data_IF_672815183519
#
_entry.id   IF_672815183519
#
_cell.length_a   1.000
_cell.length_b   1.000
_cell.length_c   1.000
_cell.angle_alpha   90.00
_cell.angle_beta   90.00
_cell.angle_gamma   90.00
#
_symmetry.space_group_name_H-M   'P 1'
#
loop_
_entity.id
_entity.type
_entity.pdbx_description
1 polymer ?
#
# COMPACT_ATOMS: atom_id res chain seq x y z
N UNK A 1 74.49 19.19 3.82
CA UNK A 1 73.66 18.65 2.63
C UNK A 1 72.37 17.92 3.01
N UNK A 2 71.68 18.66 3.87
CA UNK A 2 70.25 17.90 3.80
C UNK A 2 69.27 18.92 3.34
N UNK A 3 69.30 19.66 2.88
CA UNK A 3 68.63 21.10 2.49
C UNK A 3 68.25 20.63 0.94
N UNK A 4 68.81 20.04 0.10
CA UNK A 4 68.56 19.88 -1.43
C UNK A 4 67.85 18.79 -1.51
N UNK A 5 67.07 18.09 -0.57
CA UNK A 5 66.71 16.70 -0.92
C UNK A 5 64.99 17.08 -0.07
N UNK A 6 65.00 18.11 0.15
CA UNK A 6 63.43 19.07 1.28
C UNK A 6 62.97 19.98 -0.32
N UNK A 7 63.45 20.75 -1.07
CA UNK A 7 63.11 21.05 -2.15
C UNK A 7 62.49 19.69 -3.48
N UNK A 8 62.84 18.70 -3.79
CA UNK A 8 62.62 18.16 -4.70
C UNK A 8 61.39 17.48 -4.20
N UNK A 9 60.77 17.25 -2.92
CA UNK A 9 59.62 16.50 -2.74
C UNK A 9 58.76 17.64 -2.65
N UNK A 10 58.92 19.12 -2.47
CA UNK A 10 57.70 20.02 -2.81
C UNK A 10 57.27 19.96 -4.17
N UNK A 11 57.93 19.72 -4.83
CA UNK A 11 58.03 19.88 -6.59
C UNK A 11 57.16 19.17 -6.93
N UNK A 12 57.75 17.78 -6.42
CA UNK A 12 56.80 16.80 -6.91
C UNK A 12 55.31 16.62 -6.74
N UNK A 13 54.73 17.44 -5.53
CA UNK A 13 53.46 16.99 -5.21
C UNK A 13 52.37 18.48 -5.72
N UNK A 14 53.44 19.40 -6.48
CA UNK A 14 52.97 20.19 -7.25
C UNK A 14 52.48 19.91 -8.27
N UNK A 15 52.73 18.66 -9.08
CA UNK A 15 52.54 18.21 -10.66
C UNK A 15 51.22 17.57 -10.50
N UNK A 16 50.04 16.93 -9.98
CA UNK A 16 49.74 15.97 -9.83
C UNK A 16 48.13 16.63 -9.98
N UNK A 17 47.59 18.30 -9.85
CA UNK A 17 46.58 18.78 -9.44
C UNK A 17 46.15 19.19 -10.70
N UNK A 18 46.91 18.94 -12.22
CA UNK A 18 46.10 19.44 -12.89
C UNK A 18 46.44 18.40 -14.20
N UNK A 19 45.37 17.59 -14.58
CA UNK A 19 45.44 17.16 -15.55
C UNK A 19 43.67 16.57 -15.32
N UNK A 20 42.87 17.20 -16.90
CA UNK A 20 41.26 17.12 -16.51
C UNK A 20 40.20 17.85 -16.35
N UNK A 21 40.29 19.19 -16.96
CA UNK A 21 39.46 19.85 -17.29
C UNK A 21 39.08 19.71 -18.96
N UNK A 22 37.99 18.96 -19.41
CA UNK A 22 37.32 19.76 -20.27
C UNK A 22 36.76 20.77 -20.82
N UNK A 23 37.31 21.98 -21.56
CA UNK A 23 36.81 23.48 -21.95
C UNK A 23 35.38 22.90 -22.27
N UNK A 24 34.57 23.19 -22.37
CA UNK A 24 33.41 23.80 -22.69
C UNK A 24 32.79 25.22 -22.85
N UNK A 25 33.31 25.88 -23.91
CA UNK A 25 32.79 27.41 -24.25
C UNK A 25 31.39 27.09 -24.43
N UNK A 26 30.80 27.77 -24.74
CA UNK A 26 29.18 27.90 -25.12
C UNK A 26 27.95 28.20 -24.56
N UNK A 27 27.92 29.64 -24.51
CA UNK A 27 26.49 30.41 -24.39
C UNK A 27 25.77 30.11 -23.07
N UNK A 28 25.63 30.92 -22.19
CA UNK A 28 24.62 31.25 -21.31
C UNK A 28 23.57 32.01 -22.38
N UNK A 29 22.98 32.06 -22.83
CA UNK A 29 21.12 32.28 -23.79
C UNK A 29 20.30 31.81 -22.67
N UNK A 30 19.44 32.54 -22.04
CA UNK A 30 18.50 32.46 -21.32
C UNK A 30 17.35 32.58 -22.33
N UNK A 31 15.98 31.71 -22.20
CA UNK A 31 14.83 32.00 -23.09
C UNK A 31 14.39 32.10 -21.68
N UNK A 32 14.03 33.74 -21.73
CA UNK A 32 12.57 33.80 -21.27
C UNK A 32 11.76 33.18 -21.52
N UNK A 33 10.60 33.01 -20.47
CA UNK A 33 9.65 32.98 -20.26
C UNK A 33 8.79 33.59 -21.90
N UNK A 34 8.06 33.06 -22.53
CA UNK A 34 6.90 33.50 -23.36
C UNK A 34 7.26 32.76 -25.13
N UNK A 35 6.45 31.46 -24.83
CA UNK A 35 5.77 31.08 -26.35
C UNK A 35 3.97 31.00 -26.28
N UNK A 36 3.68 31.97 -27.28
CA UNK A 36 2.51 31.66 -27.08
C UNK A 36 1.94 30.36 -27.12
N UNK A 37 0.85 30.05 -27.09
CA UNK A 37 -0.03 28.75 -27.94
C UNK A 37 -0.21 29.37 -29.18
N UNK A 38 0.39 28.78 -30.48
CA UNK A 38 -0.18 29.05 -31.70
C UNK A 38 -1.19 28.08 -32.15
N UNK A 39 -2.36 28.32 -32.35
CA UNK A 39 -3.33 27.24 -32.01
C UNK A 39 -3.72 26.63 -33.75
N UNK A 40 -2.89 25.66 -33.40
CA UNK A 40 -3.10 24.53 -34.52
C UNK A 40 -4.51 23.83 -34.81
N UNK A 41 -5.38 24.54 -35.09
CA UNK A 41 -6.47 24.19 -35.53
C UNK A 41 -6.66 22.30 -36.03
N UNK A 42 -7.12 21.52 -35.32
CA UNK A 42 -7.43 20.30 -35.78
C UNK A 42 -8.49 19.50 -34.56
N UNK A 43 -10.00 20.03 -35.41
CA UNK A 43 -11.23 19.45 -34.45
C UNK A 43 -10.73 18.17 -34.10
N UNK A 44 -10.79 17.97 -32.68
CA UNK A 44 -11.46 16.89 -31.54
C UNK A 44 -12.00 17.37 -30.62
N UNK A 45 -13.56 16.90 -30.46
CA UNK A 45 -14.32 17.31 -29.70
C UNK A 45 -13.54 17.28 -28.43
N UNK A 46 -14.74 17.38 -27.44
CA UNK A 46 -14.50 17.80 -26.43
C UNK A 46 -14.14 16.30 -25.17
N UNK A 47 -13.12 16.51 -24.86
CA UNK A 47 -12.54 15.56 -24.09
C UNK A 47 -13.15 14.50 -22.74
N UNK A 48 -13.31 13.40 -23.30
CA UNK A 48 -14.04 12.01 -21.97
C UNK A 48 -12.52 12.02 -21.33
N UNK A 49 -12.34 12.28 -20.04
CA UNK A 49 -11.34 11.60 -19.45
C UNK A 49 -11.41 10.32 -19.36
N UNK A 50 -10.13 9.33 -19.75
CA UNK A 50 -10.58 8.31 -19.17
C UNK A 50 -10.89 7.38 -17.94
N UNK A 51 -11.25 8.26 -16.99
CA UNK A 51 -11.39 7.99 -15.70
C UNK A 51 -12.74 7.70 -15.41
N UNK A 52 -13.92 8.32 -15.55
CA UNK A 52 -15.64 7.69 -15.59
C UNK A 52 -15.38 6.29 -16.15
N UNK A 53 -15.38 5.71 -16.85
CA UNK A 53 -15.99 4.65 -17.34
C UNK A 53 -14.58 3.33 -16.53
N UNK A 54 -13.63 3.68 -16.19
CA UNK A 54 -12.83 2.53 -14.93
C UNK A 54 -13.29 2.80 -13.53
N UNK A 55 -13.86 3.85 -13.30
CA UNK A 55 -14.31 4.03 -11.90
C UNK A 55 -16.21 3.26 -11.90
N UNK A 56 -17.18 3.47 -12.76
CA UNK A 56 -18.04 3.16 -13.02
C UNK A 56 -17.22 1.03 -13.30
N UNK A 57 -16.86 0.40 -14.23
CA UNK A 57 -16.70 -0.43 -13.72
C UNK A 57 -16.24 -1.05 -12.88
N UNK A 58 -15.31 -0.70 -11.94
CA UNK A 58 -14.66 -0.87 -10.11
C UNK A 58 -16.10 -0.94 -9.70
N UNK A 59 -17.09 0.40 -9.57
CA UNK A 59 -17.83 0.28 -8.76
C UNK A 59 -19.10 -0.84 -9.19
N UNK A 60 -19.15 -1.43 -10.39
CA UNK A 60 -20.12 -2.11 -10.93
C UNK A 60 -19.55 -4.17 -10.76
N UNK A 61 -18.35 -3.92 -10.44
CA UNK A 61 -17.75 -5.26 -9.90
C UNK A 61 -17.73 -5.60 -8.46
N UNK A 62 -17.92 -4.41 -7.44
CA UNK A 62 -17.97 -4.25 -6.13
C UNK A 62 -19.48 -4.34 -5.88
N UNK A 63 -20.52 -3.62 -6.56
CA UNK A 63 -21.64 -4.00 -6.57
C UNK A 63 -22.20 -5.29 -7.00
N UNK A 64 -21.74 -6.14 -7.73
CA UNK A 64 -21.96 -7.93 -8.23
C UNK A 64 -21.19 -8.80 -7.49
N UNK A 65 -19.94 -8.09 -6.61
CA UNK A 65 -19.10 -8.92 -5.97
C UNK A 65 -19.94 -9.50 -4.84
N UNK A 66 -19.61 -10.96 -4.12
CA UNK A 66 -19.49 -11.53 -2.44
C UNK A 66 -19.08 -10.59 -1.47
N UNK A 67 -19.78 -11.22 -0.51
CA UNK A 67 -19.59 -10.28 0.89
C UNK A 67 -19.24 -10.99 1.76
N UNK A 68 -18.44 -10.72 3.13
CA UNK A 68 -17.99 -11.51 4.42
C UNK A 68 -18.45 -10.95 5.55
N UNK A 69 -18.84 -10.83 6.15
CA UNK A 69 -19.37 -10.65 7.94
C UNK A 69 -18.11 -10.93 8.42
N UNK A 70 -17.54 -9.93 8.81
CA UNK A 70 -15.97 -9.98 10.00
C UNK A 70 -16.21 -9.00 11.01
N UNK A 71 -16.45 -9.34 12.29
CA UNK A 71 -16.52 -8.59 13.13
C UNK A 71 -18.06 -7.90 13.39
N UNK A 72 -19.09 -7.98 13.14
CA UNK A 72 -20.10 -7.27 12.56
C UNK A 72 -19.83 -6.24 11.72
N UNK A 73 -19.19 -6.50 10.60
CA UNK A 73 -18.82 -5.46 9.57
C UNK A 73 -18.82 -6.20 8.23
N UNK A 74 -20.03 -5.82 7.38
CA UNK A 74 -19.86 -6.26 6.11
C UNK A 74 -18.69 -6.05 5.02
N UNK A 75 -17.89 -6.91 4.29
CA UNK A 75 -16.46 -6.11 3.78
C UNK A 75 -16.22 -7.12 2.83
N UNK A 76 -16.35 -6.16 1.55
CA UNK A 76 -15.83 -7.19 0.18
C UNK A 76 -14.78 -7.76 0.46
N UNK A 77 -14.84 -8.73 -0.25
CA UNK A 77 -13.39 -9.49 -0.76
C UNK A 77 -12.19 -8.28 -1.21
N UNK A 78 -10.69 -8.53 -1.00
CA UNK A 78 -10.02 -7.57 -1.54
C UNK A 78 -10.19 -7.53 -3.32
N UNK A 79 -9.95 -9.29 -4.02
CA UNK A 79 -10.03 -8.80 -5.50
C UNK A 79 -11.09 -8.12 -6.08
N UNK A 80 -12.46 -7.94 -4.98
CA UNK A 80 -13.54 -6.82 -5.55
C UNK A 80 -13.05 -5.53 -5.98
N UNK A 81 -12.15 -5.03 -4.44
CA UNK A 81 -11.99 -3.78 -4.63
C UNK A 81 -11.01 -3.42 -5.71
N UNK A 82 -9.70 -3.96 -6.10
CA UNK A 82 -8.94 -4.27 -7.37
C UNK A 82 -8.31 -2.84 -7.59
N UNK A 83 -8.63 -2.12 -8.62
CA UNK A 83 -8.00 -1.09 -9.22
C UNK A 83 -8.88 0.47 -8.73
N UNK A 84 -10.29 0.14 -7.90
CA UNK A 84 -11.26 1.47 -7.24
C UNK A 84 -10.23 1.85 -5.65
N UNK A 85 -9.51 1.08 -5.04
CA UNK A 85 -8.68 1.56 -4.29
C UNK A 85 -7.54 2.70 -4.42
N UNK A 86 -7.65 2.71 -5.79
CA UNK A 86 -6.63 4.14 -6.88
C UNK A 86 -7.19 4.92 -7.45
N UNK A 87 -8.62 4.40 -7.74
CA UNK A 87 -9.21 5.58 -8.62
C UNK A 87 -9.91 6.46 -7.44
N UNK A 88 -9.87 5.53 -6.25
CA UNK A 88 -10.75 6.67 -5.23
C UNK A 88 -9.82 7.62 -4.22
N UNK A 89 -10.08 8.77 -3.88
CA UNK A 89 -9.77 9.67 -2.47
C UNK A 89 -9.00 9.03 -1.46
N UNK A 90 -8.17 8.39 -1.09
CA UNK A 90 -7.80 8.26 0.47
C UNK A 90 -7.78 9.47 1.41
N UNK A 91 -8.30 10.46 1.22
CA UNK A 91 -8.74 11.65 2.11
C UNK A 91 -9.68 12.38 1.50
N UNK A 92 -10.84 11.70 1.47
CA UNK A 92 -12.14 12.33 1.20
C UNK A 92 -13.08 13.09 2.49
N UNK A 93 -12.80 14.88 2.54
CA UNK A 93 -13.24 15.10 3.23
C UNK A 93 -14.82 15.29 4.05
N UNK A 94 -15.45 14.46 2.79
CA UNK A 94 -17.04 14.13 3.13
C UNK A 94 -17.26 13.07 3.90
N UNK A 95 -15.76 11.85 3.87
CA UNK A 95 -16.10 10.46 4.66
C UNK A 95 -15.20 10.78 5.88
N UNK A 96 -15.87 10.54 6.70
CA UNK A 96 -14.79 10.22 8.33
C UNK A 96 -14.33 9.13 8.24
N UNK A 97 -13.38 8.90 8.42
CA UNK A 97 -11.91 7.43 8.59
C UNK A 97 -12.57 6.97 9.93
N UNK A 98 -12.62 5.38 10.03
CA UNK A 98 -12.44 4.86 11.15
C UNK A 98 -12.05 5.16 11.95
N UNK A 99 -12.33 5.22 13.64
CA UNK A 99 -11.29 5.71 14.26
C UNK A 99 -9.48 4.42 14.14
N UNK A 100 -10.02 3.23 13.91
CA UNK A 100 -9.38 2.11 13.37
C UNK A 100 -8.57 2.71 12.30
N UNK A 101 -9.07 2.91 11.11
CA UNK A 101 -7.89 3.27 10.07
C UNK A 101 -7.61 5.01 10.26
N UNK A 102 -7.98 5.53 11.23
CA UNK A 102 -7.27 6.95 11.72
C UNK A 102 -5.50 6.23 12.34
N UNK A 103 -6.33 5.28 13.27
CA UNK A 103 -4.91 4.79 14.21
C UNK A 103 -3.97 3.68 13.22
N UNK A 104 -3.95 3.16 12.12
CA UNK A 104 -3.31 2.79 11.14
C UNK A 104 -2.36 3.94 10.58
N UNK A 105 -2.75 4.70 9.65
CA UNK A 105 -2.34 5.97 9.29
C UNK A 105 -1.27 6.52 9.90
N UNK A 106 -2.00 7.07 11.45
CA UNK A 106 -0.94 7.47 12.68
C UNK A 106 0.10 6.84 12.53
N UNK A 107 0.33 5.30 12.80
CA UNK A 107 1.10 4.47 12.82
C UNK A 107 2.04 4.12 12.03
N UNK A 108 1.45 4.54 10.54
CA UNK A 108 2.52 4.52 9.14
C UNK A 108 2.83 5.73 9.52
N UNK A 109 2.51 6.88 9.81
CA UNK A 109 3.64 8.22 10.03
C UNK A 109 4.47 8.53 11.02
N UNK A 110 4.33 7.40 12.25
CA UNK A 110 5.15 7.40 12.90
C UNK A 110 6.29 6.90 12.74
N UNK A 111 6.22 5.50 11.86
CA UNK A 111 7.72 4.60 11.27
C UNK A 111 8.37 5.59 10.45
N UNK A 112 7.20 6.08 9.39
CA UNK A 112 7.78 7.42 8.26
C UNK A 112 8.85 8.65 8.71
N UNK A 113 8.23 8.81 9.88
CA UNK A 113 8.78 9.70 10.73
C UNK A 113 10.01 9.12 11.35
N UNK A 114 10.30 8.08 12.13
CA UNK A 114 11.32 7.76 12.43
C UNK A 114 12.20 6.99 11.23
N UNK A 115 12.20 6.55 10.38
CA UNK A 115 12.51 6.19 9.07
C UNK A 115 13.28 7.35 8.94
N UNK A 116 12.78 8.94 8.54
CA UNK A 116 13.15 9.48 8.19
C UNK A 116 14.38 10.05 9.06
N UNK A 117 14.31 9.89 10.57
CA UNK A 117 15.31 10.21 11.28
C UNK A 117 16.49 9.23 11.41
N UNK A 118 16.25 8.00 11.10
CA UNK A 118 17.35 7.14 11.29
C UNK A 118 16.96 5.59 9.91
N UNK A 119 17.99 6.33 9.26
CA UNK A 119 17.97 5.01 8.20
C UNK A 119 18.49 3.86 8.59
N UNK A 120 18.22 2.56 7.62
CA UNK A 120 19.13 1.67 8.47
C UNK A 120 20.17 1.25 7.31
N UNK A 121 21.56 1.09 8.04
CA UNK A 121 22.73 0.76 7.25
C UNK A 121 22.85 0.29 6.07
N UNK A 122 23.20 0.62 4.62
CA UNK A 122 23.03 0.52 3.55
C UNK A 122 21.66 0.48 2.77
N UNK A 123 20.77 1.06 3.70
CA UNK A 123 19.47 1.63 2.78
C UNK A 123 19.53 2.53 1.38
N UNK A 124 20.38 3.74 1.59
CA UNK A 124 20.29 4.40 0.32
C UNK A 124 20.90 3.16 -1.03
N UNK A 125 21.93 2.27 -0.70
CA UNK A 125 21.85 1.56 -1.54
C UNK A 125 20.94 0.30 -2.05
N UNK A 126 20.31 -0.12 -1.34
CA UNK A 126 18.56 -0.64 -1.64
C UNK A 126 18.04 -0.37 -2.57
N UNK A 127 17.59 1.48 -1.98
CA UNK A 127 16.79 2.55 -2.81
C UNK A 127 17.76 2.63 -4.11
N UNK A 128 18.84 2.52 -4.51
CA UNK A 128 19.43 2.88 -5.45
C UNK A 128 19.50 1.87 -6.78
N UNK A 129 19.77 0.54 -6.09
CA UNK A 129 19.39 -0.49 -6.64
C UNK A 129 17.91 -0.86 -7.37
N UNK A 130 16.91 -0.54 -6.46
CA UNK A 130 15.72 -0.53 -6.46
C UNK A 130 15.51 0.47 -7.94
N UNK A 131 15.67 1.91 -8.10
CA UNK A 131 16.11 2.26 -8.75
C UNK A 131 16.30 2.30 -10.36
N UNK A 132 17.57 1.67 -9.85
CA UNK A 132 18.83 1.26 -11.30
C UNK A 132 17.72 0.09 -11.91
N UNK A 133 16.99 -0.87 -11.23
CA UNK A 133 16.32 -1.72 -11.75
C UNK A 133 14.93 -1.24 -12.51
N UNK A 134 14.47 -0.29 -11.87
CA UNK A 134 13.11 0.52 -12.34
C UNK A 134 13.83 1.31 -13.75
N UNK A 135 15.02 1.58 -14.07
CA UNK A 135 15.27 2.31 -15.23
C UNK A 135 15.77 1.08 -16.14
N UNK A 136 15.87 0.36 -15.92
CA UNK A 136 16.68 -1.01 -16.73
C UNK A 136 15.38 -1.24 -17.14
N UNK A 137 14.62 -2.53 -16.24
CA UNK A 137 13.53 -3.42 -16.82
C UNK A 137 11.93 -2.82 -16.14
N UNK A 138 11.94 -1.40 -16.00
CA UNK A 138 10.57 -0.91 -16.00
C UNK A 138 10.39 -1.15 -14.32
N UNK A 139 9.16 -0.71 -13.93
CA UNK A 139 8.40 -0.18 -12.46
C UNK A 139 8.06 -1.91 -11.81
N UNK A 140 7.45 -3.00 -12.80
CA UNK A 140 7.47 -4.10 -12.96
C UNK A 140 8.76 -4.69 -12.21
N UNK A 141 9.66 -4.87 -13.03
CA UNK A 141 11.23 -5.23 -12.01
C UNK A 141 11.23 -4.78 -10.88
N UNK A 142 11.27 -3.68 -10.66
CA UNK A 142 11.78 -3.22 -9.53
C UNK A 142 10.89 -3.05 -8.47
N UNK A 143 9.03 -3.26 -8.72
CA UNK A 143 8.52 -3.57 -7.59
C UNK A 143 8.69 -5.40 -7.04
N UNK A 144 9.27 -6.27 -7.90
CA UNK A 144 9.45 -7.48 -7.62
C UNK A 144 10.56 -7.63 -6.78
N UNK A 145 11.60 -7.13 -7.40
CA UNK A 145 13.10 -6.81 -7.02
C UNK A 145 12.58 -6.01 -5.12
N UNK A 146 12.27 -4.97 -5.00
CA UNK A 146 11.80 -4.68 -3.93
C UNK A 146 10.94 -5.84 -2.78
N UNK A 147 10.12 -6.29 -3.18
CA UNK A 147 9.42 -7.05 -2.72
C UNK A 147 10.32 -8.80 -2.01
N UNK A 148 11.03 -8.96 -2.90
CA UNK A 148 11.99 -9.44 -2.71
C UNK A 148 13.14 -9.51 -1.91
N UNK A 149 13.84 -8.54 -1.84
CA UNK A 149 15.17 -8.05 -0.90
C UNK A 149 14.52 -7.86 0.18
N UNK A 150 13.22 -7.58 0.84
CA UNK A 150 12.20 -7.61 2.34
C UNK A 150 12.04 -8.66 2.20
N UNK A 151 11.79 -9.57 1.60
CA UNK A 151 10.80 -11.11 2.20
C UNK A 151 12.65 -11.62 2.70
N UNK A 152 13.97 -11.43 2.76
CA UNK A 152 14.89 -12.10 2.61
C UNK A 152 14.78 -11.80 4.58
N UNK A 153 14.18 -11.06 4.65
CA UNK A 153 13.92 -10.82 6.26
C UNK A 153 13.03 -12.04 7.13
N UNK A 154 13.45 -12.32 7.93
CA UNK A 154 12.61 -13.32 8.80
C UNK A 154 10.87 -13.05 9.41
N UNK A 155 10.28 -13.74 8.94
CA UNK A 155 8.93 -13.23 10.05
C UNK A 155 8.75 -13.95 11.43
N UNK A 156 8.49 -12.91 12.20
CA UNK A 156 8.19 -12.96 14.16
C UNK A 156 7.71 -12.69 14.15
N UNK A 157 6.48 -13.33 14.94
CA UNK A 157 5.02 -13.06 15.91
C UNK A 157 5.64 -12.00 17.45
N UNK A 158 5.34 -11.82 17.72
CA UNK A 158 5.07 -10.84 19.23
C UNK A 158 5.93 -9.66 19.14
N UNK A 159 5.44 -8.39 17.98
CA UNK A 159 5.77 -7.41 17.76
C UNK A 159 4.85 -6.58 18.77
N UNK A 160 5.39 -5.43 19.26
CA UNK A 160 4.39 -4.62 20.25
C UNK A 160 3.14 -4.11 19.44
N UNK A 161 2.58 -4.24 18.82
CA UNK A 161 1.44 -3.74 18.23
C UNK A 161 1.57 -2.48 17.08
N UNK A 162 3.01 -1.99 17.42
CA UNK A 162 3.37 -0.68 16.73
C UNK A 162 3.73 -0.67 15.04
N UNK A 163 3.90 -0.23 14.54
CA UNK A 163 4.53 -0.23 12.77
C UNK A 163 6.10 0.28 12.93
N UNK A 164 7.18 -1.22 12.24
CA UNK A 164 8.31 -0.86 12.79
C UNK A 164 9.22 0.24 11.36
N UNK A 165 9.60 0.87 11.34
CA UNK A 165 10.30 1.54 10.29
C UNK A 165 11.22 0.45 9.99
N UNK A 166 11.86 0.94 9.12
CA UNK A 166 13.01 -0.12 8.48
C UNK A 166 14.39 -0.26 9.23
N UNK A 167 14.72 0.64 9.92
CA UNK A 167 15.84 0.50 10.74
C UNK A 167 15.51 -0.82 12.18
N UNK A 168 14.53 -0.57 12.52
CA UNK A 168 14.21 -1.95 13.55
C UNK A 168 13.64 -3.11 12.98
N UNK A 169 12.66 -3.10 11.72
CA UNK A 169 12.50 -4.24 10.73
C UNK A 169 13.74 -4.78 10.55
N UNK A 170 14.27 -4.25 10.19
CA UNK A 170 16.09 -4.71 9.82
C UNK A 170 16.59 -5.71 11.26
N UNK A 171 16.26 -4.74 11.90
CA UNK A 171 17.25 -5.23 13.56
C UNK A 171 16.30 -6.59 14.35
N UNK A 172 15.28 -6.25 14.30
CA UNK A 172 14.56 -7.08 14.86
C UNK A 172 13.58 -7.85 14.26
N UNK A 173 13.54 -8.21 12.51
CA UNK A 173 12.50 -8.58 12.07
C UNK A 173 11.05 -8.44 12.25
N UNK A 174 9.99 -8.77 12.05
CA UNK A 174 8.79 -7.83 12.01
C UNK A 174 7.36 -9.00 11.85
N UNK A 175 6.44 -8.46 11.52
CA UNK A 175 4.92 -9.33 11.45
C UNK A 175 4.68 -9.17 10.06
N UNK A 176 3.49 -9.20 9.33
CA UNK A 176 2.78 -9.03 7.95
C UNK A 176 2.69 -7.12 8.05
N UNK A 177 2.53 -6.64 9.23
CA UNK A 177 2.24 -5.40 8.51
C UNK A 177 3.87 -4.55 8.71
N UNK A 178 5.12 -4.93 8.80
CA UNK A 178 6.21 -4.37 8.93
C UNK A 178 6.89 -4.55 7.96
N UNK A 179 6.69 -5.43 7.08
CA UNK A 179 6.93 -6.06 6.04
C UNK A 179 6.17 -5.20 5.06
N UNK A 180 5.24 -4.68 4.99
CA UNK A 180 4.22 -3.65 4.23
C UNK A 180 4.89 -2.31 4.54
N UNK A 181 5.42 -1.60 5.42
CA UNK A 181 5.89 -0.66 6.01
C UNK A 181 7.40 -0.81 5.16
N UNK A 182 8.43 -1.65 5.53
CA UNK A 182 8.85 -1.84 4.54
C UNK A 182 9.39 -1.73 3.41
N UNK A 183 8.66 -2.83 2.65
CA UNK A 183 8.24 -2.37 0.95
C UNK A 183 7.71 -1.37 0.89
N UNK A 184 7.03 -0.46 1.53
CA UNK A 184 6.18 0.54 1.36
C UNK A 184 7.24 1.71 1.02
N UNK A 185 8.13 1.96 2.12
CA UNK A 185 9.32 2.87 2.53
C UNK A 185 10.47 2.81 1.41
N UNK A 186 11.02 1.23 0.67
CA UNK A 186 11.58 0.92 -0.31
C UNK A 186 11.51 1.58 -1.32
N UNK A 187 9.83 1.40 -1.57
CA UNK A 187 9.58 1.69 -3.26
C UNK A 187 9.42 3.61 -3.17
N UNK A 188 8.69 3.84 -1.97
CA UNK A 188 8.72 5.50 -1.89
C UNK A 188 9.97 5.93 -2.01
N UNK A 189 10.70 5.83 -1.23
CA UNK A 189 11.79 6.08 -1.47
C UNK A 189 13.04 5.79 -3.06
N UNK A 190 12.67 4.78 -3.25
CA UNK A 190 12.68 4.42 -4.77
C UNK A 190 12.38 5.61 -6.12
N UNK A 191 11.38 6.22 -5.51
CA UNK A 191 10.78 7.26 -6.65
C UNK A 191 9.54 7.03 -6.85
N UNK A 192 8.73 5.94 -6.27
CA UNK A 192 7.55 5.52 -6.67
C UNK A 192 6.58 6.87 -6.09
N UNK A 193 5.31 6.68 -7.11
CA UNK A 193 4.59 7.68 -6.63
C UNK A 193 3.85 7.27 -5.34
N UNK A 194 3.27 8.23 -3.95
CA UNK A 194 2.62 7.57 -3.16
C UNK A 194 1.02 7.42 -3.45
N UNK A 195 0.90 8.19 -4.67
CA UNK A 195 -0.83 7.53 -5.05
C UNK A 195 -0.60 6.11 -5.81
N UNK A 196 0.21 5.51 -6.04
CA UNK A 196 0.45 3.97 -6.58
C UNK A 196 0.86 2.82 -5.50
N UNK A 197 0.87 3.86 -4.29
CA UNK A 197 1.41 2.61 -3.30
C UNK A 197 0.24 2.70 -2.03
N UNK A 198 -0.65 1.34 -1.47
CA UNK A 198 -1.98 1.10 -0.87
C UNK A 198 -1.49 -0.04 0.31
N UNK A 199 -0.87 0.47 1.29
CA UNK A 199 -1.17 -0.79 2.53
C UNK A 199 -2.63 -1.30 2.06
N UNK A 200 -2.61 -2.35 2.79
CA UNK A 200 -4.38 -2.92 2.50
C UNK A 200 -4.21 -3.64 3.99
N UNK A 201 -5.09 -3.49 5.00
CA UNK A 201 -5.48 -4.08 6.04
C UNK A 201 -6.43 -4.96 5.52
N UNK A 202 -6.18 -5.95 6.14
CA UNK A 202 -7.46 -7.37 5.88
C UNK A 202 -7.75 -7.98 7.56
N UNK A 203 -9.36 -7.83 7.02
CA UNK A 203 -9.95 -8.54 8.94
C UNK A 203 -9.53 -10.38 8.96
N UNK A 204 -9.68 -10.62 9.54
CA UNK A 204 -10.00 -11.78 9.85
C UNK A 204 -11.06 -12.63 8.89
N UNK A 205 -10.85 -13.92 8.40
CA UNK A 205 -11.51 -14.59 7.78
C UNK A 205 -12.99 -14.99 8.57
N UNK A 206 -12.69 -15.19 9.66
CA UNK A 206 -13.44 -15.60 10.85
C UNK A 206 -13.90 -14.81 12.29
N UNK A 207 -15.10 -14.32 12.55
CA UNK A 207 -15.24 -13.61 13.86
C UNK A 207 -14.87 -14.28 14.95
N UNK A 208 -14.13 -15.40 14.64
CA UNK A 208 -13.92 -16.61 16.39
C UNK A 208 -12.15 -16.49 15.80
N UNK A 209 -11.65 -15.69 15.20
CA UNK A 209 -10.16 -15.74 14.85
C UNK A 209 -9.40 -14.45 14.97
N UNK A 210 -9.56 -13.89 16.19
CA UNK A 210 -9.47 -12.18 16.34
C UNK A 210 -7.85 -11.73 15.89
N UNK A 211 -6.80 -12.92 15.70
CA UNK A 211 -5.51 -12.77 15.72
C UNK A 211 -5.01 -12.98 13.98
N UNK A 212 -5.87 -13.15 13.27
CA UNK A 212 -6.22 -13.03 11.67
C UNK A 212 -6.39 -12.33 11.08
N UNK A 213 -5.65 -11.00 11.67
CA UNK A 213 -5.31 -10.14 11.07
C UNK A 213 -4.30 -10.01 9.83
N UNK A 214 -4.36 -9.29 8.89
CA UNK A 214 -2.90 -9.40 7.99
C UNK A 214 -3.11 -8.07 7.10
N UNK A 215 -1.31 -7.70 6.92
CA UNK A 215 -1.26 -6.15 6.34
C UNK A 215 -0.48 -6.65 5.22
N UNK A 216 -0.86 -6.22 3.91
CA UNK A 216 0.28 -6.27 2.66
C UNK A 216 0.50 -5.33 2.30
N UNK A 217 1.14 -5.03 1.42
CA UNK A 217 1.37 -3.58 0.25
C UNK A 217 0.33 -4.56 -1.13
N UNK A 218 -0.18 -3.19 -1.42
CA UNK A 218 -0.93 -3.05 -3.27
C UNK A 218 -0.25 -2.33 -3.63
N UNK A 219 0.37 -2.09 -5.13
CA UNK A 219 0.77 -1.59 -5.87
C UNK A 219 0.29 -1.40 -7.00
N UNK A 220 -0.44 -0.20 -7.89
CA UNK A 220 -0.51 -0.27 -9.42
C UNK A 220 0.54 -0.07 -9.90
N UNK A 221 1.32 -0.49 -11.44
CA UNK A 221 2.08 -0.56 -12.30
C UNK A 221 0.91 -0.22 -12.96
N UNK A 222 1.74 0.89 -14.01
CA UNK A 222 1.61 1.77 -15.63
C UNK A 222 1.92 0.04 -16.21
N UNK A 223 0.84 -0.26 -16.83
CA UNK A 223 0.70 -0.73 -18.41
C UNK A 223 -0.11 -2.41 -17.65
N UNK A 224 0.34 -2.30 -16.25
CA UNK A 224 -0.29 -3.87 -16.08
C UNK A 224 -1.93 -3.69 -15.92
N UNK A 225 -2.69 -4.90 -16.03
CA UNK A 225 -4.19 -5.10 -15.78
C UNK A 225 -4.24 -4.29 -14.76
N UNK A 226 -3.94 -5.07 -13.41
CA UNK A 226 -4.30 -5.27 -12.41
C UNK A 226 -3.06 -5.01 -11.23
N UNK A 227 -3.20 -4.48 -10.17
CA UNK A 227 -2.69 -3.70 -9.19
C UNK A 227 -2.17 -5.30 -8.60
N UNK A 228 -0.60 -5.34 -8.24
CA UNK A 228 0.16 -6.72 -7.45
C UNK A 228 -0.04 -6.56 -6.06
N UNK A 229 -0.16 -7.44 -5.32
CA UNK A 229 -0.13 -7.80 -4.24
C UNK A 229 1.44 -8.30 -3.62
N UNK A 230 2.28 -7.75 -2.54
CA UNK A 230 3.01 -7.31 -2.72
C UNK A 230 3.06 -8.42 -0.54
N UNK A 231 3.18 -9.88 -0.56
CA UNK A 231 3.09 -10.24 0.44
C UNK A 231 3.76 -10.92 1.69
N UNK A 232 3.93 -10.56 2.78
CA UNK A 232 5.05 -11.04 3.89
C UNK A 232 4.59 -12.83 3.45
N UNK A 233 6.20 -13.26 4.14
CA UNK A 233 6.37 -14.69 4.26
C UNK A 233 5.15 -14.90 5.58
N UNK A 234 4.61 -16.71 5.39
CA UNK A 234 4.04 -17.11 6.35
C UNK A 234 4.47 -16.86 7.60
N UNK A 235 3.89 -16.89 8.92
CA UNK A 235 4.58 -17.55 10.52
C UNK A 235 5.23 -18.99 10.10
N UNK A 236 6.05 -19.05 10.92
CA UNK A 236 6.73 -20.36 10.94
C UNK A 236 5.60 -20.97 11.61
N UNK A 237 4.92 -22.21 11.13
CA UNK A 237 4.35 -23.45 12.15
C UNK A 237 5.23 -23.61 13.05
N UNK A 238 4.51 -23.15 13.87
CA UNK A 238 5.19 -23.78 15.86
C UNK A 238 5.32 -25.05 15.32
N UNK A 239 6.10 -25.47 15.51
CA UNK A 239 6.94 -26.91 15.98
C UNK A 239 6.72 -27.16 17.33
N UNK A 240 6.12 -28.42 17.89
CA UNK A 240 5.93 -28.76 19.06
C UNK A 240 6.88 -28.48 19.81
N UNK A 241 7.16 -28.62 20.82
CA UNK A 241 7.48 -28.00 22.33
C UNK A 241 9.05 -28.51 22.26
N UNK A 242 9.41 -30.22 21.40
CA UNK A 242 10.49 -30.68 21.98
C UNK A 242 11.63 -30.22 20.97
N UNK A 243 12.02 -29.49 20.03
CA UNK A 243 12.75 -28.63 19.52
C UNK A 243 13.32 -27.36 19.62
N UNK A 244 13.06 -26.92 21.22
CA UNK A 244 13.07 -25.55 21.61
C UNK A 244 14.62 -25.59 22.15
N UNK A 245 16.21 -26.37 21.87
CA UNK A 245 17.19 -26.05 22.63
C UNK A 245 18.21 -25.43 21.03
N UNK A 246 17.27 -25.55 19.78
CA UNK A 246 17.81 -24.94 19.02
C UNK A 246 17.91 -23.75 18.13
N UNK A 247 16.21 -23.02 18.41
CA UNK A 247 16.35 -22.08 18.24
C UNK A 247 16.84 -20.86 18.64
N UNK A 248 16.62 -20.63 19.98
CA UNK A 248 17.68 -19.52 20.53
C UNK A 248 19.00 -19.22 19.76
N UNK A 249 19.66 -19.48 19.13
CA UNK A 249 20.66 -19.19 18.29
C UNK A 249 20.44 -18.87 16.80
N UNK A 250 19.27 -19.53 16.22
CA UNK A 250 18.69 -18.47 15.35
C UNK A 250 18.78 -16.94 14.96
N UNK A 251 19.79 -16.17 14.18
CA UNK A 251 19.88 -14.77 14.08
C UNK A 251 18.43 -14.13 13.74
N UNK A 252 18.21 -13.43 15.06
CA UNK A 252 17.77 -12.02 14.34
C UNK A 252 17.84 -11.16 12.72
N UNK A 253 16.99 -10.92 12.19
CA UNK A 253 17.24 -10.02 11.46
C UNK A 253 17.50 -10.39 9.91
N UNK A 254 17.95 -9.88 9.23
CA UNK A 254 18.60 -10.23 7.58
C UNK A 254 18.92 -11.57 7.13
N UNK A 255 18.82 -11.98 5.90
CA UNK A 255 19.24 -13.20 5.64
C UNK A 255 20.79 -13.02 5.58
N UNK A 256 21.99 -13.99 4.96
CA UNK A 256 23.11 -13.89 4.72
C UNK A 256 23.48 -12.97 3.39
N UNK A 257 22.29 -13.12 2.47
CA UNK A 257 22.15 -12.97 1.37
C UNK A 257 22.05 -11.28 1.19
N UNK A 258 20.75 -10.46 2.28
CA UNK A 258 20.86 -9.34 2.64
C UNK A 258 21.42 -8.73 3.07
N UNK A 259 22.07 -9.31 4.30
CA UNK A 259 23.42 -8.83 4.76
C UNK A 259 24.41 -8.45 3.95
N UNK A 260 25.12 -9.55 2.60
CA UNK A 260 26.15 -9.42 1.84
C UNK A 260 25.44 -8.39 0.74
N UNK A 261 24.38 -7.94 0.51
CA UNK A 261 23.84 -7.09 -0.35
C UNK A 261 23.75 -5.99 0.37
N UNK A 262 23.34 -5.33 1.78
CA UNK A 262 23.56 -4.21 2.44
C UNK A 262 24.91 -3.56 2.27
N UNK A 263 25.82 -4.69 2.47
CA UNK A 263 27.29 -4.51 2.70
C UNK A 263 27.73 -4.38 1.71
N UNK A 264 27.21 -4.48 0.28
CA UNK A 264 27.71 -4.02 -1.19
C UNK A 264 28.59 -5.30 -1.90
N UNK A 265 28.45 -6.25 -0.73
CA UNK A 265 29.78 -7.43 -1.76
C UNK A 265 28.62 -8.42 -2.80
N UNK A 266 27.07 -8.13 -2.55
CA UNK A 266 26.26 -8.54 -3.68
C UNK A 266 25.47 -7.80 -4.61
N UNK A 267 25.51 -7.88 -5.44
CA UNK A 267 24.01 -7.42 -6.18
C UNK A 267 22.69 -7.93 -5.72
N UNK A 268 21.56 -6.64 -5.75
CA UNK A 268 20.55 -7.04 -5.49
C UNK A 268 19.71 -7.95 -6.11
N UNK A 269 19.97 -8.21 -7.62
CA UNK A 269 19.25 -8.64 -8.20
C UNK A 269 19.20 -10.31 -7.97
N UNK A 270 20.84 -10.60 -7.06
CA UNK A 270 21.01 -11.99 -6.61
C UNK A 270 19.62 -12.70 -5.75
N UNK A 271 18.29 -11.66 -5.32
CA UNK A 271 17.86 -12.05 -4.20
C UNK A 271 16.43 -13.04 -5.75
N UNK A 272 16.41 -12.58 -6.91
CA UNK A 272 15.56 -12.81 -7.93
C UNK A 272 16.10 -13.98 -8.11
N UNK A 273 16.82 -15.16 -8.34
CA UNK A 273 17.31 -16.36 -8.24
C UNK A 273 16.30 -17.11 -7.64
N UNK A 274 16.26 -16.92 -6.40
CA UNK A 274 15.81 -17.59 -5.08
C UNK A 274 14.92 -16.87 -3.94
N UNK A 275 14.06 -15.74 -4.87
CA UNK A 275 13.32 -15.15 -3.98
C UNK A 275 12.58 -15.91 -2.55
N UNK A 276 12.75 -15.16 -1.54
CA UNK A 276 12.75 -15.60 -0.09
C UNK A 276 10.99 -15.15 -0.09
N UNK A 277 9.70 -15.79 0.38
CA UNK A 277 8.63 -15.51 0.66
C UNK A 277 7.73 -15.92 0.10
N UNK A 278 6.13 -15.14 -0.24
CA UNK A 278 5.39 -15.49 -1.76
C UNK A 278 6.06 -14.26 -2.35
N UNK A 279 5.80 -15.28 -3.48
CA UNK A 279 6.17 -14.52 -5.36
C UNK A 279 4.76 -13.29 -5.25
N UNK A 280 5.45 -11.85 -5.45
CA UNK A 280 4.45 -10.65 -5.51
C UNK A 280 3.65 -11.32 -6.68
N UNK A 281 2.50 -11.09 -6.98
CA UNK A 281 1.21 -11.74 -7.51
C UNK A 281 0.21 -10.57 -8.15
N UNK A 282 -0.65 -10.53 -9.05
CA UNK A 282 -1.69 -9.92 -9.64
C UNK A 282 -2.61 -10.02 -8.34
N UNK A 283 -3.20 -8.94 -8.07
CA UNK A 283 -4.11 -8.47 -7.26
C UNK A 283 -4.99 -10.23 -6.84
N UNK A 284 -6.14 -10.37 -7.66
CA UNK A 284 -6.85 -11.13 -8.31
C UNK A 284 -6.19 -12.92 -8.20
N UNK A 285 -5.22 -13.25 -8.29
CA UNK A 285 -4.56 -14.01 -7.97
C UNK A 285 -3.56 -14.50 -6.76
N UNK A 286 -3.27 -13.21 -5.45
CA UNK A 286 -2.71 -13.39 -4.78
C UNK A 286 -3.64 -14.35 -3.82
N UNK A 287 -2.94 -14.95 -2.70
CA UNK A 287 -3.01 -15.73 -1.54
C UNK A 287 -4.14 -15.17 -0.60
N UNK A 288 -4.38 -13.85 -0.94
CA UNK A 288 -4.84 -12.95 0.06
C UNK A 288 -6.15 -12.32 -0.68
N UNK A 289 -6.83 -12.96 -2.11
CA UNK A 289 -7.57 -12.49 -3.09
C UNK A 289 -9.12 -12.54 -2.33
N UNK A 290 -9.15 -13.34 -1.64
CA UNK A 290 -10.08 -13.64 -1.21
C UNK A 290 -10.95 -13.39 -0.12
N UNK A 291 -10.32 -12.66 0.87
CA UNK A 291 -9.68 -12.23 2.15
C UNK A 291 -10.67 -10.89 2.13
N UNK A 292 -11.57 -10.51 3.26
CA UNK A 292 -12.25 -9.60 3.96
C UNK A 292 -11.87 -8.11 3.64
N UNK A 293 -11.74 -7.13 2.93
CA UNK A 293 -10.73 -5.92 3.21
C UNK A 293 -11.44 -5.11 4.27
N UNK A 294 -10.58 -4.60 5.22
CA UNK A 294 -10.94 -3.86 6.19
C UNK A 294 -10.93 -2.26 5.96
N UNK A 295 -9.24 -2.02 5.41
CA UNK A 295 -8.90 -0.64 5.36
C UNK A 295 -8.01 -0.50 4.39
N UNK A 296 -7.77 0.43 3.37
CA UNK A 296 -6.99 0.52 2.49
C UNK A 296 -6.52 1.96 2.59
N UNK A 297 -5.16 2.57 3.07
CA UNK A 297 -4.47 3.31 4.02
C UNK A 297 -2.78 3.84 3.10
N UNK A 298 -2.65 5.13 3.47
CA UNK A 298 -0.80 5.31 2.92
C UNK A 298 -0.73 6.37 4.10
N UNK A 299 0.19 6.84 4.09
CA UNK A 299 0.59 8.48 5.17
C UNK A 299 0.19 9.50 4.78
N UNK A 300 -0.80 9.67 3.19
CA UNK A 300 -2.53 10.80 2.88
C UNK A 300 -3.53 10.25 3.56
N UNK A 301 -3.97 9.29 3.79
CA UNK A 301 -5.26 8.65 4.45
C UNK A 301 -5.57 7.80 4.21
N UNK A 302 -6.21 7.58 4.60
CA UNK A 302 -7.34 5.66 4.32
C UNK A 302 -8.84 6.25 3.99
N UNK A 303 -8.80 4.41 3.08
CA UNK A 303 -10.90 4.36 3.32
C UNK A 303 -10.91 2.73 3.46
N UNK A 304 -12.20 2.69 4.30
CA UNK A 304 -12.85 1.99 4.41
C UNK A 304 -13.41 1.16 3.80
N UNK A 305 -13.71 0.01 3.54
CA UNK A 305 -14.86 -0.49 2.92
C UNK A 305 -15.58 -1.54 3.64
N UNK A 306 -16.13 -1.14 4.54
CA UNK A 306 -16.73 -1.78 5.87
C UNK A 306 -18.02 -0.77 6.28
N UNK A 307 -19.21 -1.94 6.04
CA UNK A 307 -21.11 -1.64 6.84
C UNK A 307 -21.02 -2.09 7.79
N UNK A 308 -21.71 -1.68 8.73
CA UNK A 308 -22.54 -2.08 9.91
C UNK A 308 -23.05 -3.52 8.93
N UNK A 309 -22.83 -4.84 9.74
CA UNK A 309 -23.59 -5.73 9.70
C UNK A 309 -25.40 -5.31 10.53
N UNK A 310 -26.34 -5.64 9.65
CA UNK A 310 -27.42 -5.52 10.04
C UNK A 310 -27.82 -6.05 11.86
N UNK A 311 -28.49 -5.53 12.45
CA UNK A 311 -28.78 -6.62 13.85
C UNK A 311 -29.94 -7.25 13.31
N UNK A 312 -29.11 -8.70 13.88
CA UNK A 312 -30.04 -10.21 13.61
C UNK A 312 -31.70 -9.76 14.23
N UNK A 313 -32.40 -9.90 13.81
CA UNK A 313 -34.05 -9.84 14.35
C UNK A 313 -33.93 -11.18 15.24
N UNK A 314 -34.06 -10.65 16.78
CA UNK A 314 -33.76 -11.46 17.49
C UNK A 314 -35.23 -12.88 17.77
N UNK A 315 -35.22 -13.57 16.56
CA UNK A 315 -36.34 -14.32 16.49
C UNK A 315 -36.70 -15.54 17.42
N UNK A 316 -37.99 -15.60 17.68
CA UNK A 316 -38.33 -16.26 18.88
C UNK A 316 -38.30 -17.20 18.71
N UNK A 317 -37.92 -18.17 19.49
CA UNK A 317 -37.78 -19.61 19.92
C UNK A 317 -38.66 -20.33 18.78
N UNK A 318 -38.79 -20.72 18.25
CA UNK A 318 -39.37 -22.08 17.53
C UNK A 318 -38.62 -23.04 17.03
N UNK A 319 -38.73 -24.36 17.51
CA UNK A 319 -38.16 -25.38 17.10
C UNK A 319 -37.91 -25.78 15.90
N UNK A 320 -37.19 -26.12 15.02
CA UNK A 320 -36.81 -27.30 13.89
C UNK A 320 -36.94 -26.26 12.76
N UNK A 321 -35.50 -26.58 11.53
CA UNK A 321 -35.64 -26.41 10.55
C UNK A 321 -34.71 -25.46 10.14
N UNK A 322 -33.12 -25.32 9.62
CA UNK A 322 -32.30 -24.54 9.24
C UNK A 322 -33.28 -23.17 8.75
N UNK A 323 -33.21 -22.55 9.44
CA UNK A 323 -33.88 -20.96 9.20
C UNK A 323 -32.95 -20.36 9.36
N UNK A 324 -32.64 -19.80 7.87
CA UNK A 324 -31.90 -18.32 6.99
C UNK A 324 -31.97 -17.33 8.06
N UNK A 325 -30.82 -17.27 8.58
CA UNK A 325 -31.43 -15.77 9.39
C UNK A 325 -31.57 -14.40 8.43
N UNK A 326 -33.02 -13.88 9.03
CA UNK A 326 -33.38 -12.60 8.35
C UNK A 326 -32.79 -11.53 9.18
N UNK A 327 -32.21 -10.28 8.68
CA UNK A 327 -31.64 -9.65 8.83
C UNK A 327 -32.33 -8.14 8.52
N UNK A 328 -32.15 -7.06 9.44
CA UNK A 328 -32.90 -5.70 8.93
C UNK A 328 -32.16 -4.95 9.08
N UNK A 329 -31.93 -4.15 7.73
CA UNK A 329 -30.61 -3.06 7.83
C UNK A 329 -31.69 -1.58 8.43
N UNK A 330 -30.33 -0.50 8.75
CA UNK A 330 -30.53 0.53 9.04
C UNK A 330 -31.83 1.41 8.64
N UNK A 331 -32.21 0.93 7.55
CA UNK A 331 -33.66 1.29 6.99
C UNK A 331 -35.02 0.64 7.33
N UNK A 332 -34.42 -0.38 8.11
CA UNK A 332 -35.82 -1.66 8.02
C UNK A 332 -35.96 -2.28 6.96
N UNK A 333 -35.01 -2.72 6.21
CA UNK A 333 -35.37 -3.69 4.94
C UNK A 333 -34.95 -4.90 5.12
N UNK A 334 -35.65 -5.99 4.94
CA UNK A 334 -35.22 -7.31 5.60
C UNK A 334 -34.25 -8.06 4.32
N UNK A 335 -33.02 -8.54 4.82
CA UNK A 335 -32.29 -9.50 3.89
C UNK A 335 -32.00 -10.78 4.43
N UNK A 336 -31.73 -11.54 3.66
CA UNK A 336 -31.60 -13.16 3.62
C UNK A 336 -30.03 -13.38 3.24
N UNK A 337 -29.34 -14.22 4.06
CA UNK A 337 -28.57 -14.94 4.12
C UNK A 337 -28.57 -16.71 4.04
N UNK A 338 -28.18 -16.58 2.70
CA UNK A 338 -28.40 -17.95 2.43
C UNK A 338 -26.87 -18.58 2.19
N UNK A 339 -26.53 -19.63 1.87
CA UNK A 339 -25.26 -20.46 2.17
C UNK A 339 -24.30 -20.13 0.90
N UNK A 340 -25.03 -18.94 0.53
CA UNK A 340 -24.21 -18.98 -0.94
C UNK A 340 -23.60 -17.24 -0.42
N UNK A 341 -24.01 -16.77 0.13
CA UNK A 341 -23.40 -15.27 0.49
C UNK A 341 -23.80 -13.94 -0.22
N UNK A 342 -24.71 -14.24 -0.91
CA UNK A 342 -25.25 -13.02 -1.65
C UNK A 342 -25.96 -12.18 -0.81
N UNK A 343 -25.38 -10.78 -0.71
CA UNK A 343 -25.23 -9.77 0.29
C UNK A 343 -26.10 -8.72 -0.37
N UNK A 344 -26.62 -7.46 -0.27
CA UNK A 344 -26.99 -6.43 -1.27
C UNK A 344 -25.54 -5.27 -1.09
N UNK A 345 -25.97 -4.80 -2.23
CA UNK A 345 -24.57 -4.32 -2.81
C UNK A 345 -24.34 -2.94 -2.18
N UNK A 346 -23.15 -2.67 -2.06
CA UNK A 346 -22.01 -1.10 -1.70
C UNK A 346 -23.36 -0.18 -2.38
N UNK A 347 -22.78 0.84 -1.53
CA UNK A 347 -22.82 2.06 -2.38
C UNK A 347 -21.87 2.65 -2.07
N UNK A 348 -20.63 2.52 -3.47
CA UNK A 348 -19.81 3.74 -3.35
C UNK A 348 -20.63 4.97 -3.95
N UNK A 349 -20.42 6.20 -3.07
CA UNK A 349 -20.81 7.29 -3.03
C UNK A 349 -20.86 7.53 -4.66
N UNK A 350 -21.28 7.12 -6.06
CA UNK A 350 -21.51 7.85 -6.96
C UNK A 350 -21.77 9.25 -7.42
N UNK A 351 -21.28 10.00 -8.11
CA UNK A 351 -21.52 11.52 -7.82
C UNK A 351 -22.80 11.56 -7.88
N UNK A 352 -23.26 12.97 -6.97
CA UNK A 352 -25.22 13.14 -6.86
C UNK A 352 -25.02 14.25 -8.49
N UNK A 353 -24.13 13.99 -9.45
CA UNK A 353 -24.53 14.39 -10.99
C UNK A 353 -25.86 13.80 -11.46
N UNK A 354 -26.34 12.75 -10.84
CA UNK A 354 -27.08 11.73 -11.76
C UNK A 354 -28.58 11.11 -10.71
N UNK A 355 -28.84 12.60 -9.82
CA UNK A 355 -29.92 12.50 -9.07
C UNK A 355 -30.59 13.48 -10.35
N UNK A 356 -31.70 13.17 -10.50
CA UNK A 356 -32.70 13.71 -11.00
C UNK A 356 -32.99 15.15 -10.25
N UNK A 357 -32.75 16.49 -9.94
CA UNK A 357 -32.89 17.71 -9.17
C UNK A 357 -34.26 17.04 -8.39
N UNK A 358 -34.15 16.82 -7.03
CA UNK A 358 -35.64 16.85 -6.50
C UNK A 358 -36.06 18.33 -6.26
N UNK A 359 -36.97 18.76 -6.85
CA UNK A 359 -37.78 20.17 -6.80
C UNK A 359 -37.39 20.52 -5.40
N UNK A 360 -36.80 21.00 -4.87
CA UNK A 360 -36.84 22.01 -3.94
C UNK A 360 -38.07 22.46 -3.48
N UNK A 361 -38.82 21.83 -2.53
CA UNK A 361 -39.62 23.10 -1.99
C UNK A 361 -39.22 24.40 -2.18
N UNK A 362 -39.81 25.60 -2.49
CA UNK A 362 -39.14 26.89 -2.76
C UNK A 362 -39.09 27.76 -0.95
N UNK A 363 -37.87 28.59 -1.17
CA UNK A 363 -37.73 29.43 0.33
C UNK A 363 -39.20 29.92 0.35
N UNK A 364 -39.42 29.66 1.66
CA UNK A 364 -40.67 30.76 2.52
C UNK A 364 -39.30 30.96 3.51
N UNK A 365 -39.22 32.32 2.68
CA UNK A 365 -39.21 33.70 4.04
C UNK A 365 -40.75 33.43 4.96
N UNK A 366 -40.56 33.02 6.29
CA UNK A 366 -41.04 34.40 7.41
C UNK A 366 -40.30 34.55 8.03
N UNK A 367 -40.16 35.95 8.67
CA UNK A 367 -39.63 36.61 9.38
C UNK A 367 -40.35 37.27 10.39
N UNK A 368 -39.93 37.30 11.48
CA UNK A 368 -40.35 37.58 13.20
C UNK A 368 -41.67 38.63 13.16
N UNK A 369 -42.66 37.98 14.21
CA UNK A 369 -42.18 39.32 15.64
C UNK A 369 -44.18 39.42 15.68
N UNK A 370 -44.20 39.29 17.25
CA UNK A 370 -44.91 39.56 18.47
C UNK A 370 -46.29 40.17 17.99
N UNK A 371 -47.59 39.51 19.00
CA UNK A 371 -47.79 40.49 20.06
C UNK A 371 -48.54 39.24 21.30
#
# INVERSE_FOLDING_TARGET
MPLARLLLCFLQCSFVAAVLCPAAAGAANLPTASQRYEAGARDSGPGDPATPHALKAGIERLRTGTWWEANRKIRPELAQVGDLMFLLPLADRKLEPSSDAIGRVQRLREALRSHLTREPAGWTRLVAQVRAERVKAGDLSAVLLADALVNEVRYRDGTDGSYYAPARFFAESGVCKDFAVAKYLLLRDAGFDIARLRLVSLAPRYHNTPDDWHVLLVVQIDGASEPLALDSPSAPTAKRADDTANEASASSGPSALLGAILAGRKPADAVLRAPAGPLAAPLSRSGQARRPLATVFNEHGSRSFERAAPDALRRASAAGRSASATYVDEMGEPWKVDSSGTFPKWRVAADQADAPAKPGPAARLIRVAAR
#
